data_IF_274304540071
#
_entry.id   IF_274304540071
#
_cell.length_a   1.000
_cell.length_b   1.000
_cell.length_c   1.000
_cell.angle_alpha   90.00
_cell.angle_beta   90.00
_cell.angle_gamma   90.00
#
_symmetry.space_group_name_H-M   'P 1'
#
loop_
_entity.id
_entity.type
_entity.pdbx_description
1 polymer ?
2 polymer ?
3 polymer ?
4 non-polymer ?
5 non-polymer ?
6 water ?
#
loop_
_entity_poly.entity_id
_entity_poly.type
_entity_poly.pdbx_seq_one_letter_code
_entity_poly.pdbx_strand_id
3 'polydeoxyribonucleotide' '(DA)(DT)(DC)(DC)(DT)(DC)(DC)(DC)(DC)(DT)(DA)(DOC)' ?
#
# COMPACT_ATOMS: atom_id res chain seq x y z
N UNK A 1 -18.27 -11.60 19.92
CA UNK A 1 -18.92 -11.17 18.65
C UNK A 1 -19.39 -9.77 19.07
N UNK A 2 -20.00 -8.98 18.21
CA UNK A 2 -20.40 -7.61 18.59
C UNK A 2 -19.19 -6.71 18.72
N UNK A 3 -19.07 -5.88 17.70
CA UNK A 3 -18.00 -4.93 17.50
C UNK A 3 -17.89 -3.85 18.56
N UNK A 4 -16.67 -3.60 18.99
CA UNK A 4 -16.42 -2.57 19.99
C UNK A 4 -16.67 -1.21 19.37
N UNK A 5 -17.47 -0.38 20.03
CA UNK A 5 -17.80 0.95 19.51
C UNK A 5 -16.69 1.97 19.74
N UNK A 6 -16.75 3.05 18.97
CA UNK A 6 -15.76 4.12 19.04
C UNK A 6 -15.67 4.90 20.35
N UNK A 7 -16.64 4.72 21.24
CA UNK A 7 -16.59 5.42 22.53
C UNK A 7 -16.03 4.50 23.60
N UNK A 8 -15.56 3.33 23.18
CA UNK A 8 -15.01 2.35 24.10
C UNK A 8 -13.48 2.47 24.18
N UNK A 9 -12.94 2.41 25.41
CA UNK A 9 -11.49 2.50 25.59
C UNK A 9 -10.67 1.58 24.71
N UNK A 10 -11.16 0.40 24.31
CA UNK A 10 -10.23 -0.29 23.44
C UNK A 10 -10.64 -0.42 21.99
N UNK A 11 -11.34 0.60 21.50
CA UNK A 11 -11.77 0.68 20.11
C UNK A 11 -10.59 0.53 19.15
N UNK A 12 -9.55 1.31 19.39
CA UNK A 12 -8.37 1.29 18.52
C UNK A 12 -7.76 -0.09 18.43
N UNK A 13 -7.59 -0.72 19.57
CA UNK A 13 -7.00 -2.04 19.67
C UNK A 13 -7.75 -3.07 18.84
N UNK A 14 -9.06 -3.07 19.02
CA UNK A 14 -9.95 -4.00 18.34
C UNK A 14 -10.10 -3.69 16.85
N UNK A 15 -10.18 -2.41 16.52
CA UNK A 15 -10.29 -2.00 15.13
C UNK A 15 -9.00 -2.36 14.39
N UNK A 16 -7.86 -1.93 14.93
CA UNK A 16 -6.58 -2.26 14.32
C UNK A 16 -6.35 -3.76 14.21
N UNK A 17 -6.81 -4.54 15.19
CA UNK A 17 -6.60 -5.99 15.12
C UNK A 17 -7.34 -6.59 13.95
N UNK A 18 -8.38 -5.89 13.50
CA UNK A 18 -9.21 -6.37 12.40
C UNK A 18 -8.96 -5.72 11.05
N UNK A 19 -8.44 -4.49 11.04
CA UNK A 19 -8.22 -3.77 9.78
C UNK A 19 -6.97 -4.21 9.02
N UNK A 20 -7.17 -4.78 7.84
CA UNK A 20 -6.02 -5.24 7.05
C UNK A 20 -5.21 -4.03 6.57
N UNK A 21 -5.83 -2.88 6.39
CA UNK A 21 -5.08 -1.72 5.94
C UNK A 21 -4.15 -1.22 7.06
N UNK A 22 -4.58 -1.32 8.31
CA UNK A 22 -3.73 -0.94 9.42
C UNK A 22 -2.55 -1.93 9.44
N UNK A 23 -2.82 -3.22 9.21
CA UNK A 23 -1.73 -4.20 9.23
C UNK A 23 -0.71 -3.92 8.15
N UNK A 24 -1.21 -3.56 6.98
CA UNK A 24 -0.34 -3.27 5.86
C UNK A 24 0.62 -2.15 6.26
N UNK A 25 0.06 -1.08 6.81
CA UNK A 25 0.87 0.05 7.21
C UNK A 25 1.85 -0.29 8.34
N UNK A 26 1.36 -1.00 9.35
CA UNK A 26 2.21 -1.37 10.46
C UNK A 26 3.35 -2.29 9.98
N UNK A 27 3.02 -3.27 9.14
CA UNK A 27 4.06 -4.16 8.66
C UNK A 27 5.10 -3.36 7.88
N UNK A 28 4.64 -2.44 7.03
CA UNK A 28 5.54 -1.62 6.22
C UNK A 28 6.48 -0.84 7.13
N UNK A 29 5.93 -0.13 8.11
CA UNK A 29 6.74 0.65 9.05
C UNK A 29 7.77 -0.21 9.76
N UNK A 30 7.38 -1.40 10.22
CA UNK A 30 8.31 -2.26 10.92
C UNK A 30 9.43 -2.74 10.00
N UNK A 31 9.08 -3.05 8.74
CA UNK A 31 10.09 -3.52 7.80
C UNK A 31 11.12 -2.45 7.49
N UNK A 32 10.67 -1.20 7.33
CA UNK A 32 11.59 -0.10 7.05
C UNK A 32 12.55 -0.06 8.25
N UNK A 33 11.99 -0.09 9.46
CA UNK A 33 12.77 -0.06 10.68
C UNK A 33 13.81 -1.17 10.77
N UNK A 34 13.36 -2.40 10.51
CA UNK A 34 14.24 -3.55 10.56
C UNK A 34 15.38 -3.33 9.58
N UNK A 35 15.08 -2.75 8.43
CA UNK A 35 16.14 -2.52 7.47
C UNK A 35 17.17 -1.54 8.05
N UNK A 36 16.68 -0.50 8.72
CA UNK A 36 17.59 0.47 9.31
C UNK A 36 18.41 -0.15 10.43
N UNK A 37 17.81 -1.04 11.22
CA UNK A 37 18.54 -1.67 12.30
C UNK A 37 19.60 -2.67 11.80
N UNK A 38 19.25 -3.47 10.80
CA UNK A 38 20.16 -4.47 10.23
C UNK A 38 21.31 -3.83 9.47
N UNK A 39 21.11 -2.62 8.99
CA UNK A 39 22.19 -1.97 8.25
C UNK A 39 22.81 -0.77 8.96
N UNK A 40 22.69 -0.67 10.29
CA UNK A 40 23.31 0.44 11.01
C UNK A 40 24.79 0.58 10.65
N UNK A 41 25.45 -0.57 10.47
CA UNK A 41 26.87 -0.61 10.15
C UNK A 41 27.24 -1.14 8.77
N UNK A 42 26.46 -0.80 7.76
CA UNK A 42 26.76 -1.28 6.41
C UNK A 42 26.69 -0.16 5.39
N UNK A 43 27.80 0.06 4.66
CA UNK A 43 27.83 1.08 3.61
C UNK A 43 26.76 0.56 2.65
N UNK A 44 25.82 1.45 2.35
CA UNK A 44 24.59 1.10 1.65
C UNK A 44 24.16 1.77 0.32
N UNK A 45 24.54 3.03 0.13
CA UNK A 45 24.17 3.82 -1.06
C UNK A 45 24.77 3.33 -2.38
N UNK A 46 24.00 3.49 -3.44
CA UNK A 46 24.44 3.13 -4.78
C UNK A 46 24.76 4.47 -5.42
N UNK A 47 25.67 4.48 -6.40
CA UNK A 47 26.12 5.71 -7.06
C UNK A 47 25.75 5.85 -8.54
N UNK A 48 26.11 6.98 -9.15
CA UNK A 48 25.85 7.24 -10.57
C UNK A 48 26.72 6.31 -11.39
N UNK A 49 27.95 6.14 -10.91
CA UNK A 49 28.97 5.30 -11.54
C UNK A 49 28.63 3.81 -11.63
N UNK A 50 27.77 3.33 -10.72
CA UNK A 50 27.33 1.93 -10.61
C UNK A 50 26.40 1.38 -11.72
N UNK A 51 26.58 0.11 -12.09
CA UNK A 51 25.70 -0.53 -13.08
C UNK A 51 24.90 -1.54 -12.29
N UNK A 52 23.58 -1.52 -12.44
CA UNK A 52 22.74 -2.42 -11.65
C UNK A 52 21.52 -3.02 -12.34
N UNK A 53 21.07 -4.15 -11.81
CA UNK A 53 19.90 -4.85 -12.34
C UNK A 53 18.85 -4.93 -11.22
N UNK A 54 17.61 -4.57 -11.52
CA UNK A 54 16.55 -4.59 -10.53
C UNK A 54 15.70 -5.81 -10.68
N UNK A 55 15.44 -6.48 -9.57
CA UNK A 55 14.62 -7.68 -9.63
C UNK A 55 13.48 -7.33 -8.71
N UNK A 56 12.32 -7.02 -9.24
CA UNK A 56 11.18 -6.66 -8.39
C UNK A 56 10.37 -7.92 -8.12
N UNK A 57 10.31 -8.35 -6.85
CA UNK A 57 9.66 -9.59 -6.45
C UNK A 57 8.42 -9.35 -5.58
N UNK A 58 7.32 -10.01 -5.94
CA UNK A 58 6.03 -9.80 -5.29
C UNK A 58 5.23 -11.10 -5.20
N UNK A 59 4.58 -11.38 -4.07
CA UNK A 59 3.76 -12.58 -3.99
C UNK A 59 2.54 -12.40 -4.89
N UNK A 60 2.06 -13.49 -5.49
CA UNK A 60 0.85 -13.40 -6.31
C UNK A 60 -0.36 -13.48 -5.37
N UNK A 61 -1.35 -12.63 -5.61
CA UNK A 61 -2.59 -12.56 -4.80
C UNK A 61 -2.31 -13.11 -3.42
N UNK A 62 -1.46 -12.38 -2.72
CA UNK A 62 -0.93 -12.71 -1.41
C UNK A 62 -1.81 -13.23 -0.28
N UNK A 63 -2.87 -12.52 0.07
CA UNK A 63 -3.72 -12.98 1.14
C UNK A 63 -4.55 -14.16 0.68
N UNK A 64 -5.03 -14.07 -0.55
CA UNK A 64 -5.83 -15.12 -1.13
C UNK A 64 -5.05 -16.42 -1.12
N UNK A 65 -3.79 -16.37 -1.57
CA UNK A 65 -2.95 -17.56 -1.58
C UNK A 65 -2.74 -18.11 -0.18
N UNK A 66 -2.29 -17.26 0.72
CA UNK A 66 -2.04 -17.71 2.07
C UNK A 66 -3.29 -18.17 2.81
N UNK A 67 -4.39 -17.42 2.67
CA UNK A 67 -5.64 -17.77 3.33
C UNK A 67 -6.13 -19.12 2.82
N UNK A 68 -5.87 -19.40 1.55
CA UNK A 68 -6.29 -20.67 0.99
C UNK A 68 -5.45 -21.83 1.54
N UNK A 69 -4.13 -21.67 1.56
CA UNK A 69 -3.28 -22.74 2.08
C UNK A 69 -3.56 -23.05 3.56
N UNK A 70 -4.07 -22.06 4.31
CA UNK A 70 -4.39 -22.21 5.74
C UNK A 70 -5.87 -22.30 6.05
N UNK A 71 -6.68 -22.59 5.05
CA UNK A 71 -8.11 -22.63 5.26
C UNK A 71 -8.65 -23.74 6.18
N UNK A 72 -9.63 -23.39 7.00
CA UNK A 72 -10.29 -24.31 7.92
C UNK A 72 -10.90 -25.46 7.10
N UNK A 73 -11.21 -26.58 7.74
CA UNK A 73 -11.74 -27.73 7.00
C UNK A 73 -13.08 -27.58 6.28
N UNK A 74 -13.91 -26.64 6.70
CA UNK A 74 -15.20 -26.47 6.04
C UNK A 74 -15.03 -25.93 4.61
N UNK A 75 -13.82 -25.50 4.28
CA UNK A 75 -13.53 -25.04 2.92
C UNK A 75 -12.58 -26.02 2.24
N UNK A 76 -12.42 -27.25 2.75
CA UNK A 76 -11.49 -28.16 2.09
C UNK A 76 -11.85 -28.41 0.61
N UNK A 77 -13.16 -28.29 0.31
CA UNK A 77 -13.78 -28.53 -1.01
C UNK A 77 -13.39 -27.64 -2.18
N UNK A 78 -12.66 -26.59 -1.77
CA UNK A 78 -12.14 -25.50 -2.58
C UNK A 78 -10.92 -25.85 -3.42
N UNK A 79 -10.86 -25.31 -4.63
CA UNK A 79 -9.77 -25.58 -5.57
C UNK A 79 -9.26 -24.22 -6.10
N UNK A 80 -8.07 -23.83 -5.64
CA UNK A 80 -7.47 -22.56 -6.03
C UNK A 80 -7.36 -22.32 -7.53
N UNK A 81 -7.25 -23.40 -8.31
CA UNK A 81 -7.09 -23.26 -9.75
C UNK A 81 -8.39 -23.15 -10.56
N UNK A 82 -9.54 -23.56 -10.01
CA UNK A 82 -10.81 -23.51 -10.76
C UNK A 82 -11.89 -22.59 -10.20
N UNK A 83 -11.79 -22.27 -8.90
CA UNK A 83 -12.75 -21.46 -8.17
C UNK A 83 -12.35 -19.99 -7.94
N UNK A 84 -13.32 -19.04 -7.96
CA UNK A 84 -13.01 -17.63 -7.73
C UNK A 84 -12.95 -17.44 -6.22
N UNK A 85 -11.80 -17.02 -5.72
CA UNK A 85 -11.64 -16.87 -4.28
C UNK A 85 -11.24 -15.48 -3.84
N UNK A 86 -11.79 -15.07 -2.72
CA UNK A 86 -11.47 -13.76 -2.17
C UNK A 86 -11.31 -13.87 -0.68
N UNK A 87 -10.69 -12.85 -0.11
CA UNK A 87 -10.49 -12.74 1.33
C UNK A 87 -11.23 -11.48 1.72
N UNK A 88 -12.15 -11.58 2.69
CA UNK A 88 -12.91 -10.41 3.12
C UNK A 88 -13.62 -10.68 4.44
N UNK A 89 -14.20 -9.63 5.02
CA UNK A 89 -14.91 -9.79 6.28
C UNK A 89 -16.37 -10.14 6.14
N UNK A 90 -17.01 -9.49 5.17
CA UNK A 90 -18.43 -9.68 5.02
C UNK A 90 -19.01 -10.28 3.76
N UNK A 91 -20.23 -9.83 3.49
CA UNK A 91 -21.05 -10.32 2.41
C UNK A 91 -21.62 -9.29 1.41
N UNK A 92 -21.55 -8.01 1.73
CA UNK A 92 -22.10 -7.00 0.82
C UNK A 92 -21.12 -5.88 0.46
N UNK A 93 -21.08 -4.81 1.27
CA UNK A 93 -20.19 -3.68 1.00
C UNK A 93 -18.92 -3.81 1.79
N UNK A 94 -18.35 -5.00 1.66
CA UNK A 94 -17.12 -5.39 2.32
C UNK A 94 -16.00 -5.48 1.31
N UNK A 95 -14.86 -4.90 1.66
CA UNK A 95 -13.70 -4.90 0.77
C UNK A 95 -13.09 -6.27 0.54
N UNK A 96 -12.82 -6.57 -0.71
CA UNK A 96 -12.16 -7.81 -1.06
C UNK A 96 -10.69 -7.43 -0.93
N UNK A 97 -10.02 -7.89 0.11
CA UNK A 97 -8.60 -7.53 0.26
C UNK A 97 -7.78 -8.11 -0.89
N UNK A 98 -8.05 -9.36 -1.23
CA UNK A 98 -7.28 -10.02 -2.26
C UNK A 98 -8.13 -11.06 -2.97
N UNK A 99 -7.96 -11.19 -4.28
CA UNK A 99 -8.69 -12.18 -5.07
C UNK A 99 -7.72 -12.94 -5.96
N UNK A 100 -7.99 -14.23 -6.17
CA UNK A 100 -7.12 -15.04 -7.01
C UNK A 100 -7.37 -14.80 -8.49
N UNK A 101 -6.45 -15.28 -9.31
CA UNK A 101 -6.56 -15.05 -10.74
C UNK A 101 -7.81 -15.62 -11.40
N UNK A 102 -8.38 -16.66 -10.82
CA UNK A 102 -9.62 -17.16 -11.41
C UNK A 102 -10.65 -16.05 -11.19
N UNK A 103 -10.73 -15.48 -9.99
CA UNK A 103 -11.69 -14.40 -9.78
C UNK A 103 -11.40 -13.22 -10.71
N UNK A 104 -10.12 -12.93 -10.94
CA UNK A 104 -9.77 -11.82 -11.82
C UNK A 104 -10.18 -12.07 -13.27
N UNK A 105 -10.30 -13.33 -13.65
CA UNK A 105 -10.68 -13.60 -15.02
C UNK A 105 -12.12 -13.12 -15.26
N UNK A 106 -12.89 -12.92 -14.20
CA UNK A 106 -14.25 -12.44 -14.34
C UNK A 106 -14.35 -10.93 -14.21
N UNK A 107 -13.21 -10.29 -13.91
CA UNK A 107 -13.20 -8.84 -13.75
C UNK A 107 -13.08 -8.37 -12.31
N UNK A 108 -13.08 -9.31 -11.38
CA UNK A 108 -12.98 -8.99 -9.97
C UNK A 108 -11.59 -8.39 -9.67
N UNK A 109 -11.53 -7.37 -8.81
CA UNK A 109 -10.26 -6.71 -8.47
C UNK A 109 -10.09 -6.52 -6.97
N UNK A 110 -8.85 -6.29 -6.54
CA UNK A 110 -8.60 -6.04 -5.13
C UNK A 110 -9.24 -4.67 -4.90
N UNK A 111 -9.86 -4.45 -3.75
CA UNK A 111 -10.46 -3.16 -3.53
C UNK A 111 -11.94 -3.09 -3.86
N UNK A 112 -12.43 -4.09 -4.59
CA UNK A 112 -13.83 -4.18 -4.99
C UNK A 112 -14.70 -4.69 -3.83
N UNK A 113 -15.97 -4.29 -3.77
CA UNK A 113 -16.85 -4.79 -2.73
C UNK A 113 -17.40 -6.15 -3.16
N UNK A 114 -17.67 -7.02 -2.20
CA UNK A 114 -18.22 -8.33 -2.50
C UNK A 114 -19.49 -8.25 -3.36
N UNK A 115 -20.39 -7.30 -3.05
CA UNK A 115 -21.62 -7.18 -3.84
C UNK A 115 -21.33 -6.92 -5.32
N UNK A 116 -20.36 -6.05 -5.59
CA UNK A 116 -19.92 -5.71 -6.96
C UNK A 116 -19.41 -6.99 -7.63
N UNK A 117 -18.52 -7.70 -6.93
CA UNK A 117 -17.89 -8.90 -7.46
C UNK A 117 -18.86 -10.01 -7.85
N UNK A 118 -19.82 -10.30 -6.98
CA UNK A 118 -20.78 -11.34 -7.27
C UNK A 118 -21.62 -11.08 -8.49
N UNK A 119 -21.89 -9.81 -8.80
CA UNK A 119 -22.65 -9.51 -9.99
C UNK A 119 -21.85 -9.88 -11.22
N UNK A 120 -20.53 -9.97 -11.11
CA UNK A 120 -19.73 -10.29 -12.29
C UNK A 120 -19.63 -11.76 -12.60
N UNK A 121 -20.17 -12.60 -11.75
CA UNK A 121 -20.08 -14.03 -11.97
C UNK A 121 -21.23 -14.66 -12.72
N UNK A 122 -20.91 -15.39 -13.79
CA UNK A 122 -21.95 -16.05 -14.58
C UNK A 122 -22.63 -17.14 -13.77
N UNK A 123 -23.80 -17.52 -14.28
CA UNK A 123 -24.62 -18.57 -13.71
C UNK A 123 -23.81 -19.82 -13.48
N UNK A 124 -23.83 -20.32 -12.26
CA UNK A 124 -23.11 -21.54 -12.00
C UNK A 124 -21.72 -21.35 -11.42
N UNK A 125 -21.33 -20.11 -11.18
CA UNK A 125 -20.03 -19.88 -10.60
C UNK A 125 -20.33 -19.16 -9.29
N UNK A 126 -19.80 -19.72 -8.21
CA UNK A 126 -20.02 -19.17 -6.88
C UNK A 126 -18.72 -18.63 -6.29
N UNK A 127 -18.84 -17.48 -5.66
CA UNK A 127 -17.72 -16.79 -5.03
C UNK A 127 -17.38 -17.45 -3.71
N UNK A 128 -16.10 -17.72 -3.50
CA UNK A 128 -15.72 -18.31 -2.24
C UNK A 128 -15.00 -17.26 -1.41
N UNK A 129 -15.52 -16.99 -0.22
CA UNK A 129 -14.97 -15.98 0.69
C UNK A 129 -14.18 -16.56 1.85
N UNK A 130 -12.88 -16.25 1.93
CA UNK A 130 -12.06 -16.74 3.03
C UNK A 130 -11.80 -15.65 4.06
N UNK A 131 -11.57 -16.03 5.33
CA UNK A 131 -11.29 -15.06 6.39
C UNK A 131 -9.83 -14.63 6.31
N UNK A 132 -9.48 -13.57 7.02
CA UNK A 132 -8.10 -13.12 7.05
C UNK A 132 -7.36 -14.02 8.02
N UNK A 133 -6.09 -14.27 7.74
CA UNK A 133 -5.24 -15.06 8.63
C UNK A 133 -3.98 -14.19 8.77
N UNK A 134 -4.09 -13.14 9.57
CA UNK A 134 -2.98 -12.21 9.75
C UNK A 134 -1.64 -12.78 10.20
N UNK A 135 -1.65 -13.64 11.21
CA UNK A 135 -0.42 -14.22 11.70
C UNK A 135 0.26 -15.01 10.59
N UNK A 136 -0.52 -15.77 9.83
CA UNK A 136 0.06 -16.52 8.74
C UNK A 136 0.61 -15.59 7.65
N UNK A 137 -0.06 -14.48 7.34
CA UNK A 137 0.49 -13.59 6.30
C UNK A 137 1.88 -13.18 6.74
N UNK A 138 2.03 -12.91 8.02
CA UNK A 138 3.30 -12.47 8.54
C UNK A 138 4.37 -13.58 8.51
N UNK A 139 4.01 -14.81 8.85
CA UNK A 139 4.99 -15.89 8.81
C UNK A 139 5.51 -16.14 7.38
N UNK A 140 4.62 -16.08 6.39
CA UNK A 140 5.04 -16.28 5.01
C UNK A 140 5.94 -15.13 4.59
N UNK A 141 5.63 -13.93 5.08
CA UNK A 141 6.48 -12.82 4.71
C UNK A 141 7.89 -12.98 5.28
N UNK A 142 7.99 -13.49 6.51
CA UNK A 142 9.30 -13.68 7.13
C UNK A 142 10.12 -14.72 6.35
N UNK A 143 9.49 -15.82 5.94
CA UNK A 143 10.16 -16.85 5.16
C UNK A 143 10.68 -16.24 3.85
N UNK A 144 9.81 -15.47 3.20
CA UNK A 144 10.14 -14.78 1.95
C UNK A 144 11.39 -13.97 2.17
N UNK A 145 11.37 -13.06 3.13
CA UNK A 145 12.54 -12.23 3.38
C UNK A 145 13.78 -12.99 3.86
N UNK A 146 13.64 -14.02 4.70
CA UNK A 146 14.85 -14.71 5.13
C UNK A 146 15.42 -15.49 3.95
N UNK A 147 14.55 -16.07 3.14
CA UNK A 147 14.98 -16.81 1.97
C UNK A 147 15.76 -15.92 1.01
N UNK A 148 15.30 -14.69 0.82
CA UNK A 148 16.01 -13.80 -0.06
C UNK A 148 17.43 -13.59 0.47
N UNK A 149 17.56 -13.19 1.73
CA UNK A 149 18.88 -12.98 2.32
C UNK A 149 19.76 -14.23 2.20
N UNK A 150 19.19 -15.41 2.48
CA UNK A 150 19.95 -16.67 2.41
C UNK A 150 20.60 -17.01 1.06
N UNK A 151 19.89 -16.80 -0.05
CA UNK A 151 20.46 -17.04 -1.37
C UNK A 151 21.49 -15.92 -1.32
N UNK A 152 22.65 -16.01 -1.93
CA UNK A 152 23.43 -14.80 -1.67
C UNK A 152 23.56 -14.11 -2.96
N UNK A 153 22.42 -13.62 -3.40
CA UNK A 153 22.30 -13.00 -4.68
C UNK A 153 22.34 -11.50 -4.82
N UNK A 154 21.80 -10.79 -3.84
CA UNK A 154 21.70 -9.36 -3.94
C UNK A 154 22.58 -8.47 -3.07
N UNK A 155 22.90 -7.31 -3.62
CA UNK A 155 23.71 -6.35 -2.92
C UNK A 155 22.81 -5.61 -1.98
N UNK A 156 21.54 -5.52 -2.35
CA UNK A 156 20.64 -4.88 -1.45
C UNK A 156 19.19 -5.25 -1.69
N UNK A 157 18.49 -5.36 -0.57
CA UNK A 157 17.11 -5.79 -0.54
C UNK A 157 16.26 -4.75 0.15
N UNK A 158 15.48 -4.03 -0.65
CA UNK A 158 14.62 -2.97 -0.16
C UNK A 158 13.20 -3.47 0.08
N UNK A 159 12.75 -3.47 1.35
CA UNK A 159 11.39 -3.95 1.61
C UNK A 159 10.43 -2.87 1.13
N UNK A 160 9.43 -3.25 0.34
CA UNK A 160 8.47 -2.28 -0.14
C UNK A 160 7.19 -2.52 0.65
N UNK A 161 6.94 -3.79 0.89
CA UNK A 161 5.73 -4.18 1.57
C UNK A 161 5.82 -5.55 2.17
N UNK A 162 4.78 -5.95 2.87
CA UNK A 162 4.80 -7.24 3.48
C UNK A 162 5.01 -8.40 2.51
N UNK A 163 4.69 -8.22 1.22
CA UNK A 163 4.89 -9.29 0.25
C UNK A 163 5.69 -8.81 -0.98
N UNK A 164 6.51 -7.79 -0.80
CA UNK A 164 7.20 -7.26 -1.96
C UNK A 164 8.54 -6.63 -1.65
N UNK A 165 9.53 -6.94 -2.47
CA UNK A 165 10.87 -6.41 -2.29
C UNK A 165 11.54 -6.04 -3.61
N UNK A 166 12.32 -4.97 -3.54
CA UNK A 166 13.09 -4.52 -4.68
C UNK A 166 14.52 -4.95 -4.36
N UNK A 167 14.99 -5.96 -5.08
CA UNK A 167 16.33 -6.48 -4.86
C UNK A 167 17.27 -5.97 -5.95
N UNK A 168 18.46 -5.56 -5.55
CA UNK A 168 19.42 -5.01 -6.49
C UNK A 168 20.73 -5.79 -6.61
N UNK A 169 21.16 -6.07 -7.85
CA UNK A 169 22.44 -6.74 -8.10
C UNK A 169 23.31 -5.69 -8.75
N UNK A 170 24.49 -5.48 -8.18
CA UNK A 170 25.42 -4.53 -8.74
C UNK A 170 26.31 -5.35 -9.65
N UNK A 171 26.47 -4.90 -10.87
CA UNK A 171 27.28 -5.62 -11.83
C UNK A 171 28.62 -4.92 -12.06
N UNK A 172 29.75 -5.57 -11.74
CA UNK A 172 30.98 -4.83 -12.01
C UNK A 172 31.15 -4.87 -13.55
N UNK A 173 31.71 -3.81 -14.13
CA UNK A 173 31.90 -3.62 -15.58
C UNK A 173 31.11 -4.49 -16.58
N UNK A 180 20.75 -14.20 -19.51
CA UNK A 180 20.84 -15.65 -19.37
C UNK A 180 21.00 -16.10 -17.92
N UNK A 181 21.96 -15.50 -17.22
CA UNK A 181 22.15 -15.79 -15.81
C UNK A 181 20.85 -15.32 -15.12
N UNK A 182 20.41 -14.11 -15.47
CA UNK A 182 19.21 -13.54 -14.87
C UNK A 182 17.99 -14.48 -14.87
N UNK A 183 17.81 -15.24 -15.94
CA UNK A 183 16.68 -16.17 -15.96
C UNK A 183 16.89 -17.32 -14.98
N UNK A 184 18.11 -17.88 -14.89
CA UNK A 184 18.37 -18.98 -13.94
C UNK A 184 18.13 -18.45 -12.53
N UNK A 185 18.55 -17.21 -12.27
CA UNK A 185 18.36 -16.61 -10.95
C UNK A 185 16.86 -16.47 -10.66
N UNK A 186 16.11 -15.92 -11.62
CA UNK A 186 14.68 -15.79 -11.42
C UNK A 186 14.03 -17.12 -11.09
N UNK A 187 14.49 -18.19 -11.75
CA UNK A 187 13.91 -19.51 -11.50
C UNK A 187 14.29 -20.07 -10.15
N UNK A 188 15.48 -19.72 -9.67
CA UNK A 188 15.94 -20.21 -8.37
C UNK A 188 15.13 -19.53 -7.28
N UNK A 189 15.04 -18.21 -7.37
CA UNK A 189 14.30 -17.44 -6.38
C UNK A 189 12.86 -17.92 -6.31
N UNK A 190 12.19 -18.06 -7.45
CA UNK A 190 10.81 -18.52 -7.42
C UNK A 190 10.70 -19.90 -6.79
N UNK A 191 11.64 -20.79 -7.09
CA UNK A 191 11.58 -22.13 -6.53
C UNK A 191 11.83 -22.20 -5.03
N UNK A 192 12.90 -21.56 -4.59
CA UNK A 192 13.23 -21.56 -3.18
C UNK A 192 12.13 -20.87 -2.38
N UNK A 193 11.57 -19.80 -2.90
CA UNK A 193 10.50 -19.15 -2.16
C UNK A 193 9.27 -20.05 -2.12
N UNK A 194 8.96 -20.72 -3.23
CA UNK A 194 7.82 -21.63 -3.21
C UNK A 194 8.04 -22.68 -2.10
N UNK A 195 9.26 -23.21 -1.94
CA UNK A 195 9.51 -24.21 -0.90
C UNK A 195 9.59 -23.63 0.53
N UNK A 196 10.29 -22.51 0.68
CA UNK A 196 10.46 -21.92 2.01
C UNK A 196 9.19 -21.38 2.64
N UNK A 197 8.19 -21.29 1.78
CA UNK A 197 6.88 -20.74 2.05
C UNK A 197 5.76 -21.79 2.07
N UNK A 198 6.05 -22.95 1.50
CA UNK A 198 5.10 -24.04 1.34
C UNK A 198 4.29 -23.68 0.11
N UNK A 199 2.99 -23.82 0.06
CA UNK A 199 2.40 -23.48 -1.22
C UNK A 199 2.48 -22.10 -1.90
N UNK A 200 3.23 -21.10 -1.42
CA UNK A 200 3.16 -19.79 -2.09
C UNK A 200 4.02 -19.47 -3.29
N UNK A 201 3.40 -18.65 -4.13
CA UNK A 201 3.99 -18.23 -5.38
C UNK A 201 4.36 -16.76 -5.42
N UNK A 202 5.44 -16.49 -6.14
CA UNK A 202 5.99 -15.15 -6.24
C UNK A 202 6.35 -14.88 -7.72
N UNK A 203 6.13 -13.65 -8.22
CA UNK A 203 6.51 -13.35 -9.60
C UNK A 203 7.66 -12.37 -9.55
N UNK A 204 8.39 -12.27 -10.65
CA UNK A 204 9.56 -11.40 -10.70
C UNK A 204 9.69 -10.59 -11.98
N UNK A 205 9.99 -9.31 -11.81
CA UNK A 205 10.20 -8.40 -12.92
C UNK A 205 11.67 -8.07 -12.81
N UNK A 206 12.41 -8.23 -13.90
CA UNK A 206 13.83 -7.97 -13.88
C UNK A 206 14.20 -6.99 -14.96
N UNK A 207 14.86 -5.90 -14.59
CA UNK A 207 15.22 -4.90 -15.58
C UNK A 207 16.34 -4.00 -15.11
N UNK A 208 16.70 -3.02 -15.95
CA UNK A 208 17.72 -2.06 -15.59
C UNK A 208 17.16 -0.72 -15.11
N UNK A 209 15.85 -0.65 -14.88
CA UNK A 209 15.23 0.55 -14.28
C UNK A 209 14.22 0.04 -13.32
N UNK A 210 13.89 0.86 -12.34
CA UNK A 210 12.89 0.47 -11.40
C UNK A 210 11.54 0.41 -12.11
N UNK A 211 11.24 1.40 -12.98
CA UNK A 211 9.94 1.39 -13.65
C UNK A 211 9.70 0.16 -14.49
N UNK A 212 10.66 -0.20 -15.33
CA UNK A 212 10.49 -1.36 -16.19
C UNK A 212 10.39 -2.65 -15.41
N UNK A 213 11.14 -2.72 -14.30
CA UNK A 213 11.12 -3.90 -13.45
C UNK A 213 9.68 -4.06 -12.92
N UNK A 214 9.05 -2.93 -12.59
CA UNK A 214 7.70 -3.00 -12.07
C UNK A 214 6.71 -3.37 -13.15
N UNK A 215 6.93 -2.89 -14.36
CA UNK A 215 6.01 -3.23 -15.44
C UNK A 215 6.24 -4.68 -15.85
N UNK A 216 7.50 -5.11 -15.81
CA UNK A 216 7.81 -6.48 -16.17
C UNK A 216 7.16 -7.40 -15.14
N UNK A 217 7.12 -6.94 -13.89
CA UNK A 217 6.50 -7.73 -12.84
C UNK A 217 5.02 -7.99 -13.19
N UNK A 218 4.29 -6.93 -13.54
CA UNK A 218 2.87 -7.01 -13.89
C UNK A 218 2.68 -8.00 -15.04
N UNK A 219 3.51 -7.87 -16.06
CA UNK A 219 3.43 -8.76 -17.21
C UNK A 219 3.77 -10.22 -16.89
N UNK A 220 4.60 -10.43 -15.86
CA UNK A 220 4.98 -11.78 -15.48
C UNK A 220 3.96 -12.41 -14.54
N UNK A 221 3.29 -11.54 -13.79
CA UNK A 221 2.41 -11.86 -12.65
C UNK A 221 1.85 -13.26 -12.36
N UNK A 222 0.97 -13.83 -13.22
CA UNK A 222 0.54 -15.16 -12.85
C UNK A 222 1.69 -16.15 -12.72
N UNK A 223 2.30 -16.16 -11.55
CA UNK A 223 3.37 -17.10 -11.22
C UNK A 223 4.44 -17.26 -12.29
N UNK A 224 5.22 -16.21 -12.53
CA UNK A 224 6.28 -16.30 -13.52
C UNK A 224 7.25 -15.15 -13.42
N UNK A 225 8.07 -14.96 -14.46
CA UNK A 225 9.03 -13.87 -14.44
C UNK A 225 9.14 -13.30 -15.84
N UNK A 226 9.61 -12.07 -15.94
CA UNK A 226 9.75 -11.43 -17.25
C UNK A 226 10.98 -10.57 -17.22
N UNK A 227 11.81 -10.62 -18.26
CA UNK A 227 12.99 -9.79 -18.20
C UNK A 227 12.91 -8.39 -18.82
N UNK A 228 12.88 -8.16 -20.11
CA UNK A 228 12.70 -6.75 -20.52
C UNK A 228 13.56 -5.55 -20.00
N UNK A 229 14.62 -5.21 -20.75
CA UNK A 229 15.51 -4.07 -20.45
C UNK A 229 15.12 -2.86 -21.31
N UNK A 230 15.68 -1.68 -21.01
CA UNK A 230 15.37 -0.46 -21.78
C UNK A 230 15.46 -0.75 -23.28
N UNK A 231 16.38 -1.62 -23.68
CA UNK A 231 16.54 -1.94 -25.08
C UNK A 231 15.59 -3.03 -25.61
N UNK A 232 14.71 -3.56 -24.77
CA UNK A 232 13.77 -4.59 -25.20
C UNK A 232 12.38 -4.00 -25.43
N UNK A 233 12.25 -2.69 -25.26
CA UNK A 233 10.96 -2.06 -25.42
C UNK A 233 10.42 -2.15 -26.84
N UNK A 234 9.14 -2.49 -26.92
CA UNK A 234 8.46 -2.64 -28.19
C UNK A 234 7.01 -2.19 -28.04
N UNK A 235 6.32 -2.13 -29.16
CA UNK A 235 4.92 -1.72 -29.14
C UNK A 235 4.07 -2.84 -28.56
N UNK A 236 4.49 -4.08 -28.77
CA UNK A 236 3.70 -5.18 -28.22
C UNK A 236 3.78 -5.10 -26.71
N UNK A 237 4.92 -4.64 -26.19
CA UNK A 237 5.07 -4.53 -24.75
C UNK A 237 4.21 -3.45 -24.14
N UNK A 238 4.02 -2.36 -24.88
CA UNK A 238 3.28 -1.20 -24.38
C UNK A 238 1.78 -1.38 -24.37
N UNK A 239 1.37 -1.97 -25.47
CA UNK A 239 0.03 -2.30 -25.77
C UNK A 239 -0.55 -3.22 -24.73
N UNK A 240 0.28 -3.89 -23.96
CA UNK A 240 -0.26 -4.81 -22.98
C UNK A 240 -0.63 -4.18 -21.64
N UNK A 241 -0.35 -2.89 -21.47
CA UNK A 241 -0.61 -2.21 -20.20
C UNK A 241 -1.69 -1.14 -20.17
N UNK A 242 -2.49 -1.12 -19.09
CA UNK A 242 -3.54 -0.10 -18.88
C UNK A 242 -2.73 1.15 -18.43
N UNK A 243 -3.31 2.35 -18.51
CA UNK A 243 -2.58 3.55 -18.08
C UNK A 243 -2.19 3.52 -16.61
N UNK A 244 -3.09 3.02 -15.76
CA UNK A 244 -2.75 2.98 -14.35
C UNK A 244 -1.84 1.82 -13.94
N UNK A 245 -1.20 1.18 -14.91
CA UNK A 245 -0.25 0.15 -14.56
C UNK A 245 1.07 0.90 -14.30
N UNK A 246 1.14 2.20 -14.64
CA UNK A 246 2.36 2.95 -14.37
C UNK A 246 2.51 3.25 -12.89
N UNK A 247 3.76 3.22 -12.35
CA UNK A 247 3.82 3.53 -10.92
C UNK A 247 3.42 4.99 -10.79
N UNK A 248 2.68 5.37 -9.77
CA UNK A 248 2.35 6.77 -9.66
C UNK A 248 1.08 7.20 -10.37
N UNK A 249 0.45 6.31 -11.12
CA UNK A 249 -0.79 6.65 -11.78
C UNK A 249 -1.95 5.86 -11.18
N UNK A 250 -2.90 6.57 -10.57
CA UNK A 250 -4.05 5.93 -9.95
C UNK A 250 -5.35 6.38 -10.61
N UNK A 251 -6.47 6.30 -9.90
CA UNK A 251 -7.75 6.69 -10.49
C UNK A 251 -7.81 8.11 -11.05
N UNK A 252 -7.45 9.14 -10.27
CA UNK A 252 -7.54 10.51 -10.80
C UNK A 252 -6.61 10.80 -11.96
N UNK A 253 -5.35 10.42 -11.84
CA UNK A 253 -4.42 10.66 -12.94
C UNK A 253 -4.98 9.98 -14.20
N UNK A 254 -5.51 8.76 -14.06
CA UNK A 254 -6.06 8.01 -15.20
C UNK A 254 -7.18 8.83 -15.82
N UNK A 255 -8.09 9.29 -14.98
CA UNK A 255 -9.19 10.07 -15.46
C UNK A 255 -8.71 11.35 -16.16
N UNK A 256 -7.68 12.00 -15.63
CA UNK A 256 -7.16 13.22 -16.28
C UNK A 256 -6.50 12.86 -17.61
N UNK A 257 -5.71 11.79 -17.64
CA UNK A 257 -5.05 11.40 -18.88
C UNK A 257 -6.10 11.11 -19.95
N UNK A 258 -7.18 10.47 -19.54
CA UNK A 258 -8.21 10.14 -20.49
C UNK A 258 -8.90 11.38 -21.02
N UNK A 259 -9.17 12.34 -20.16
CA UNK A 259 -9.85 13.54 -20.61
C UNK A 259 -8.96 14.37 -21.54
N UNK A 260 -7.64 14.35 -21.31
CA UNK A 260 -6.71 15.11 -22.14
C UNK A 260 -6.33 14.48 -23.49
N UNK A 261 -6.13 13.16 -23.54
CA UNK A 261 -5.71 12.52 -24.77
C UNK A 261 -6.69 11.54 -25.46
N UNK A 262 -7.99 11.90 -25.50
CA UNK A 262 -9.04 11.08 -26.11
C UNK A 262 -9.04 9.61 -25.70
N UNK A 263 -9.20 9.39 -24.42
CA UNK A 263 -9.25 8.07 -23.86
C UNK A 263 -8.32 7.03 -24.48
N UNK A 264 -7.01 7.14 -24.22
CA UNK A 264 -6.12 6.13 -24.80
C UNK A 264 -6.35 4.89 -23.92
N UNK A 265 -6.40 3.71 -24.53
CA UNK A 265 -6.66 2.48 -23.76
C UNK A 265 -5.45 1.68 -23.29
N UNK A 266 -4.28 1.96 -23.85
CA UNK A 266 -3.09 1.23 -23.43
C UNK A 266 -1.96 2.23 -23.36
N UNK A 267 -0.85 1.85 -22.74
CA UNK A 267 0.27 2.76 -22.65
C UNK A 267 0.79 3.06 -24.04
N UNK A 268 0.63 2.11 -24.97
CA UNK A 268 1.13 2.37 -26.31
C UNK A 268 0.37 3.51 -26.98
N UNK A 269 -0.94 3.55 -26.76
CA UNK A 269 -1.80 4.58 -27.33
C UNK A 269 -1.44 5.94 -26.75
N UNK A 270 -1.07 5.94 -25.48
CA UNK A 270 -0.71 7.17 -24.81
C UNK A 270 0.63 7.62 -25.33
N UNK A 271 1.60 6.73 -25.43
CA UNK A 271 2.86 7.23 -25.89
C UNK A 271 2.85 7.68 -27.34
N UNK A 272 1.88 7.22 -28.14
CA UNK A 272 1.81 7.67 -29.53
C UNK A 272 1.11 9.04 -29.63
N UNK A 273 0.33 9.42 -28.61
CA UNK A 273 -0.41 10.67 -28.68
C UNK A 273 0.11 11.88 -27.91
N UNK A 274 0.77 11.60 -26.79
CA UNK A 274 1.25 12.67 -25.92
C UNK A 274 2.38 13.57 -26.39
N UNK A 275 2.39 14.76 -25.81
CA UNK A 275 3.43 15.76 -26.03
C UNK A 275 3.78 16.10 -24.58
N UNK A 276 5.06 16.24 -24.29
CA UNK A 276 5.43 16.53 -22.91
C UNK A 276 4.61 17.69 -22.32
N UNK A 277 4.60 18.83 -22.99
CA UNK A 277 3.86 19.98 -22.47
C UNK A 277 2.41 19.71 -22.06
N UNK A 278 1.65 19.01 -22.92
CA UNK A 278 0.26 18.72 -22.62
C UNK A 278 0.11 17.81 -21.40
N UNK A 279 1.03 16.85 -21.29
CA UNK A 279 1.08 15.91 -20.18
C UNK A 279 1.17 16.74 -18.92
N UNK A 280 2.27 17.50 -18.82
CA UNK A 280 2.50 18.36 -17.68
C UNK A 280 1.30 19.23 -17.32
N UNK A 281 0.62 19.82 -18.32
CA UNK A 281 -0.55 20.66 -18.04
C UNK A 281 -1.65 19.80 -17.43
N UNK A 282 -1.77 18.58 -17.95
CA UNK A 282 -2.79 17.66 -17.53
C UNK A 282 -2.69 17.02 -16.14
N UNK A 283 -1.52 16.49 -15.80
CA UNK A 283 -1.37 15.80 -14.53
C UNK A 283 -0.36 16.36 -13.53
N UNK A 284 0.26 17.48 -13.84
CA UNK A 284 1.25 18.02 -12.92
C UNK A 284 2.54 17.90 -13.68
N UNK A 285 3.61 18.56 -13.25
CA UNK A 285 4.76 18.44 -14.12
C UNK A 285 5.63 17.27 -13.80
N UNK A 286 6.00 17.19 -12.53
CA UNK A 286 6.82 16.12 -12.02
C UNK A 286 6.21 14.79 -12.39
N UNK A 287 4.91 14.69 -12.19
CA UNK A 287 4.23 13.44 -12.51
C UNK A 287 4.29 13.33 -14.03
N UNK A 288 4.01 14.43 -14.72
CA UNK A 288 4.05 14.42 -16.17
C UNK A 288 5.42 14.00 -16.66
N UNK A 289 6.43 14.56 -16.01
CA UNK A 289 7.82 14.30 -16.30
C UNK A 289 8.10 12.82 -16.00
N UNK A 290 7.58 12.32 -14.88
CA UNK A 290 7.77 10.91 -14.48
C UNK A 290 7.18 9.95 -15.51
N UNK A 291 6.00 10.30 -16.03
CA UNK A 291 5.32 9.46 -17.01
C UNK A 291 6.14 9.47 -18.29
N UNK A 292 6.58 10.65 -18.67
CA UNK A 292 7.40 10.87 -19.85
C UNK A 292 8.61 9.95 -19.85
N UNK A 293 9.38 9.98 -18.76
CA UNK A 293 10.57 9.14 -18.63
C UNK A 293 10.21 7.67 -18.62
N UNK A 294 9.17 7.33 -17.87
CA UNK A 294 8.70 5.96 -17.76
C UNK A 294 8.43 5.34 -19.14
N UNK A 295 7.89 6.15 -20.04
CA UNK A 295 7.57 5.68 -21.38
C UNK A 295 8.80 5.46 -22.23
N UNK A 296 9.97 5.74 -21.66
CA UNK A 296 11.21 5.53 -22.38
C UNK A 296 12.01 4.59 -21.51
N UNK A 297 11.31 4.02 -20.54
CA UNK A 297 11.95 3.09 -19.62
C UNK A 297 12.86 3.74 -18.60
N UNK A 298 12.73 5.04 -18.37
CA UNK A 298 13.62 5.67 -17.40
C UNK A 298 12.96 6.13 -16.10
N UNK A 299 13.74 6.04 -15.02
CA UNK A 299 13.33 6.44 -13.66
C UNK A 299 13.51 7.94 -13.45
N UNK A 300 12.60 8.57 -12.70
CA UNK A 300 12.74 10.00 -12.42
C UNK A 300 13.69 10.10 -11.24
N UNK A 301 14.29 11.27 -11.01
CA UNK A 301 15.19 11.35 -9.87
C UNK A 301 14.46 10.99 -8.57
N UNK A 302 13.32 11.61 -8.25
CA UNK A 302 12.60 11.29 -6.99
C UNK A 302 12.61 9.77 -6.75
N UNK A 303 12.18 8.99 -7.73
CA UNK A 303 12.14 7.53 -7.58
C UNK A 303 13.50 6.91 -7.29
N UNK A 304 14.56 7.53 -7.77
CA UNK A 304 15.89 6.98 -7.59
C UNK A 304 16.52 7.22 -6.20
N UNK A 305 15.99 8.16 -5.42
CA UNK A 305 16.58 8.41 -4.10
C UNK A 305 16.63 7.12 -3.29
N UNK A 306 15.65 6.24 -3.47
CA UNK A 306 15.64 5.01 -2.70
C UNK A 306 16.87 4.12 -2.97
N UNK A 307 17.55 4.35 -4.09
CA UNK A 307 18.75 3.55 -4.39
C UNK A 307 20.03 4.29 -4.00
N UNK A 308 20.01 5.62 -4.16
CA UNK A 308 21.16 6.47 -3.88
C UNK A 308 21.26 6.81 -2.37
N UNK A 309 20.23 6.47 -1.63
CA UNK A 309 20.19 6.67 -0.21
C UNK A 309 18.93 6.02 0.36
N UNK A 310 19.03 4.72 0.67
CA UNK A 310 17.86 4.05 1.25
C UNK A 310 17.62 4.47 2.68
N UNK A 311 18.69 4.69 3.41
CA UNK A 311 18.53 5.07 4.80
C UNK A 311 17.75 6.38 5.00
N UNK A 312 17.89 7.35 4.11
CA UNK A 312 17.10 8.56 4.31
C UNK A 312 15.67 8.33 3.82
N UNK A 313 15.51 7.64 2.70
CA UNK A 313 14.16 7.41 2.19
C UNK A 313 13.32 6.57 3.14
N UNK A 314 13.93 5.56 3.75
CA UNK A 314 13.24 4.66 4.67
C UNK A 314 13.12 5.18 6.11
N UNK A 315 13.76 6.32 6.39
CA UNK A 315 13.70 6.91 7.71
C UNK A 315 12.32 7.56 7.82
N UNK A 316 11.58 7.15 8.83
CA UNK A 316 10.25 7.65 9.12
C UNK A 316 10.31 9.15 9.43
N UNK A 317 9.46 9.94 8.80
CA UNK A 317 9.44 11.39 9.03
C UNK A 317 8.14 11.88 9.69
N UNK A 318 7.14 11.01 9.79
CA UNK A 318 5.90 11.40 10.45
C UNK A 318 5.22 10.19 11.06
N UNK A 319 4.25 10.45 11.93
CA UNK A 319 3.56 9.39 12.63
C UNK A 319 2.10 9.76 12.85
N UNK A 320 1.18 8.83 12.61
CA UNK A 320 -0.22 9.18 12.78
C UNK A 320 -1.20 8.04 12.78
N UNK A 321 -2.43 8.37 13.16
CA UNK A 321 -3.50 7.39 13.07
C UNK A 321 -4.56 8.08 12.23
N UNK A 322 -5.35 7.26 11.54
CA UNK A 322 -6.36 7.78 10.63
C UNK A 322 -7.51 6.77 10.70
N UNK A 323 -8.57 7.13 11.44
CA UNK A 323 -9.76 6.27 11.62
C UNK A 323 -10.96 6.83 10.84
N UNK A 324 -11.48 6.05 9.91
CA UNK A 324 -12.61 6.52 9.10
C UNK A 324 -13.74 5.50 8.97
N UNK A 325 -13.77 4.57 9.90
CA UNK A 325 -14.80 3.55 9.93
C UNK A 325 -15.22 3.40 11.37
N UNK A 326 -16.52 3.25 11.60
CA UNK A 326 -17.00 3.08 12.95
C UNK A 326 -17.01 4.37 13.76
N UNK A 327 -16.86 5.52 13.12
CA UNK A 327 -16.87 6.77 13.86
C UNK A 327 -18.27 7.39 13.96
N UNK A 328 -18.86 7.28 15.15
CA UNK A 328 -20.20 7.81 15.42
C UNK A 328 -20.22 8.39 16.82
N UNK A 329 -20.34 9.71 16.92
CA UNK A 329 -20.35 10.37 18.22
C UNK A 329 -21.57 11.26 18.42
N UNK A 330 -21.95 11.48 19.67
CA UNK A 330 -23.08 12.34 19.95
C UNK A 330 -22.70 13.70 20.57
N UNK A 331 -21.64 13.75 21.38
CA UNK A 331 -21.26 15.00 22.00
C UNK A 331 -19.74 15.29 22.04
N UNK A 332 -19.35 16.55 22.23
CA UNK A 332 -17.94 16.85 22.26
C UNK A 332 -17.16 16.11 23.34
N UNK A 333 -17.77 15.77 24.48
CA UNK A 333 -17.04 15.03 25.54
C UNK A 333 -16.49 13.68 25.07
N UNK A 334 -17.28 12.94 24.32
CA UNK A 334 -16.84 11.65 23.79
C UNK A 334 -15.69 11.88 22.81
N UNK A 335 -15.81 12.91 21.98
CA UNK A 335 -14.77 13.23 21.01
C UNK A 335 -13.47 13.55 21.74
N UNK A 336 -13.56 14.39 22.77
CA UNK A 336 -12.35 14.72 23.51
C UNK A 336 -11.71 13.47 24.08
N UNK A 337 -12.50 12.58 24.66
CA UNK A 337 -11.91 11.39 25.24
C UNK A 337 -11.26 10.53 24.18
N UNK A 338 -11.87 10.51 23.00
CA UNK A 338 -11.35 9.72 21.90
C UNK A 338 -10.00 10.32 21.46
N UNK A 339 -9.95 11.63 21.35
CA UNK A 339 -8.74 12.32 20.98
C UNK A 339 -7.65 12.03 22.01
N UNK A 340 -8.02 12.08 23.28
CA UNK A 340 -7.06 11.81 24.34
C UNK A 340 -6.48 10.42 24.19
N UNK A 341 -7.35 9.42 24.01
CA UNK A 341 -6.87 8.05 23.85
C UNK A 341 -5.99 7.92 22.62
N UNK A 342 -6.35 8.64 21.56
CA UNK A 342 -5.58 8.58 20.34
C UNK A 342 -4.18 9.12 20.58
N UNK A 343 -4.08 10.21 21.34
CA UNK A 343 -2.78 10.79 21.66
C UNK A 343 -2.02 9.84 22.57
N UNK A 344 -2.72 9.10 23.43
CA UNK A 344 -2.01 8.17 24.30
C UNK A 344 -1.39 7.06 23.46
N UNK A 345 -2.14 6.61 22.47
CA UNK A 345 -1.68 5.54 21.58
C UNK A 345 -0.47 6.00 20.79
N UNK A 346 -0.57 7.19 20.21
CA UNK A 346 0.52 7.72 19.43
C UNK A 346 1.76 8.01 20.25
N UNK A 347 1.58 8.52 21.46
CA UNK A 347 2.74 8.80 22.29
C UNK A 347 3.49 7.50 22.65
N UNK A 348 2.77 6.38 22.82
CA UNK A 348 3.40 5.09 23.11
C UNK A 348 4.35 4.77 21.93
N UNK A 349 3.86 5.02 20.72
CA UNK A 349 4.62 4.78 19.51
C UNK A 349 5.81 5.74 19.40
N UNK A 350 5.56 7.02 19.62
CA UNK A 350 6.61 8.03 19.56
C UNK A 350 7.77 7.72 20.49
N UNK A 351 7.46 7.27 21.70
CA UNK A 351 8.47 6.97 22.68
C UNK A 351 9.24 5.67 22.35
N UNK A 352 8.58 4.75 21.67
CA UNK A 352 9.13 3.46 21.22
C UNK A 352 10.21 3.74 20.14
N UNK A 353 10.03 4.80 19.36
CA UNK A 353 11.00 5.12 18.32
C UNK A 353 11.92 6.31 18.72
N UNK A 354 11.94 6.61 20.02
CA UNK A 354 12.71 7.68 20.66
C UNK A 354 12.76 9.02 19.91
N UNK A 355 11.58 9.57 19.67
CA UNK A 355 11.44 10.85 18.98
C UNK A 355 10.42 11.74 19.70
N UNK A 356 10.40 13.01 19.32
CA UNK A 356 9.47 13.99 19.85
C UNK A 356 8.89 14.63 18.59
N UNK A 357 7.88 15.49 18.72
CA UNK A 357 7.26 16.15 17.58
C UNK A 357 7.28 17.65 17.74
N UNK A 358 7.37 18.36 16.63
CA UNK A 358 7.37 19.81 16.71
C UNK A 358 6.20 20.37 15.92
N UNK A 359 5.43 19.47 15.28
CA UNK A 359 4.27 19.89 14.48
C UNK A 359 3.15 18.85 14.43
N UNK A 360 1.95 19.25 14.82
CA UNK A 360 0.83 18.36 14.78
C UNK A 360 -0.31 18.86 13.92
N UNK A 361 -1.11 17.91 13.47
CA UNK A 361 -2.25 18.15 12.61
C UNK A 361 -3.44 17.28 13.05
N UNK A 362 -4.62 17.86 13.06
CA UNK A 362 -5.84 17.12 13.36
C UNK A 362 -6.60 17.27 12.05
N UNK A 363 -7.04 16.15 11.48
CA UNK A 363 -7.76 16.21 10.22
C UNK A 363 -9.05 15.42 10.44
N UNK A 364 -10.14 15.87 9.82
CA UNK A 364 -11.38 15.15 10.02
C UNK A 364 -12.22 15.02 8.76
N UNK A 365 -13.10 14.02 8.75
CA UNK A 365 -14.00 13.79 7.63
C UNK A 365 -15.38 14.15 8.17
N UNK A 366 -16.07 15.06 7.49
CA UNK A 366 -17.39 15.50 7.92
C UNK A 366 -18.44 15.17 6.87
N UNK A 367 -19.58 14.63 7.29
CA UNK A 367 -20.70 14.27 6.41
C UNK A 367 -21.06 15.42 5.46
N UNK A 368 -21.02 15.19 4.14
CA UNK A 368 -21.39 16.24 3.18
C UNK A 368 -22.83 16.65 3.42
N UNK A 369 -23.13 17.92 3.20
CA UNK A 369 -24.49 18.43 3.39
C UNK A 369 -25.54 17.53 2.71
N UNK A 370 -25.23 17.08 1.50
CA UNK A 370 -26.15 16.24 0.72
C UNK A 370 -26.19 14.73 0.96
N UNK A 371 -25.30 14.22 1.79
CA UNK A 371 -25.20 12.79 2.06
C UNK A 371 -26.08 12.18 3.13
N UNK A 372 -26.50 10.93 2.93
CA UNK A 372 -27.34 10.28 3.93
C UNK A 372 -26.62 10.17 5.26
N UNK A 373 -27.40 10.23 6.34
CA UNK A 373 -26.90 10.14 7.71
C UNK A 373 -26.26 8.77 7.96
N UNK A 374 -26.78 7.71 7.33
CA UNK A 374 -26.12 6.40 7.43
C UNK A 374 -25.80 5.95 6.01
N UNK A 375 -24.51 5.77 5.68
CA UNK A 375 -23.94 5.33 4.42
C UNK A 375 -24.31 4.00 3.82
N UNK A 376 -24.12 3.87 2.50
CA UNK A 376 -24.44 2.55 1.98
C UNK A 376 -23.61 1.52 2.76
N UNK A 377 -22.36 1.83 3.09
CA UNK A 377 -21.52 0.86 3.82
C UNK A 377 -21.72 0.89 5.34
N UNK A 378 -22.08 -0.26 5.91
CA UNK A 378 -22.31 -0.35 7.34
C UNK A 378 -21.13 0.24 8.11
N UNK A 379 -21.43 1.25 8.92
CA UNK A 379 -20.44 1.94 9.75
C UNK A 379 -19.37 2.70 8.94
N UNK A 380 -19.61 2.87 7.65
CA UNK A 380 -18.66 3.59 6.83
C UNK A 380 -18.70 5.09 7.05
N UNK A 381 -17.76 5.81 6.46
CA UNK A 381 -17.75 7.25 6.60
C UNK A 381 -18.65 7.89 5.56
N UNK A 382 -18.91 7.17 4.46
CA UNK A 382 -19.74 7.72 3.40
C UNK A 382 -19.08 8.91 2.72
N UNK A 383 -19.86 9.66 1.93
CA UNK A 383 -19.35 10.84 1.21
C UNK A 383 -19.17 11.99 2.21
N UNK A 384 -17.95 12.51 2.26
CA UNK A 384 -17.55 13.55 3.22
C UNK A 384 -16.61 14.60 2.69
N UNK A 385 -16.49 15.69 3.46
CA UNK A 385 -15.57 16.76 3.15
C UNK A 385 -14.44 16.73 4.16
N UNK A 386 -13.24 17.08 3.69
CA UNK A 386 -12.07 17.12 4.56
C UNK A 386 -11.84 18.49 5.17
N UNK A 387 -11.40 18.49 6.43
CA UNK A 387 -11.08 19.71 7.14
C UNK A 387 -9.81 19.39 7.89
N UNK A 388 -8.84 20.27 7.78
CA UNK A 388 -7.56 20.02 8.40
C UNK A 388 -6.93 21.26 9.00
N UNK A 389 -6.24 21.09 10.11
CA UNK A 389 -5.54 22.21 10.70
C UNK A 389 -4.34 21.75 11.50
N UNK A 390 -3.24 22.48 11.32
CA UNK A 390 -2.01 22.14 12.00
C UNK A 390 -1.42 23.25 12.88
N UNK A 391 -0.51 22.87 13.76
CA UNK A 391 0.20 23.88 14.54
C UNK A 391 1.59 23.42 14.85
N UNK A 392 2.44 24.42 14.94
CA UNK A 392 3.84 24.27 15.25
C UNK A 392 3.88 24.31 16.76
N UNK A 393 4.59 23.37 17.38
CA UNK A 393 4.71 23.39 18.83
C UNK A 393 5.92 24.27 19.13
N UNK A 394 5.89 24.99 20.24
CA UNK A 394 7.04 25.84 20.54
C UNK A 394 8.34 25.06 20.56
N UNK A 395 8.32 23.90 21.19
CA UNK A 395 9.50 23.06 21.35
C UNK A 395 9.22 21.57 21.12
N UNK A 396 10.12 20.84 20.43
CA UNK A 396 9.80 19.42 20.26
C UNK A 396 9.49 18.82 21.61
N UNK A 397 8.41 18.05 21.63
CA UNK A 397 7.92 17.44 22.85
C UNK A 397 7.26 16.09 22.59
N UNK A 398 7.04 15.36 23.68
CA UNK A 398 6.37 14.08 23.63
C UNK A 398 5.38 14.14 24.81
N UNK A 399 5.11 15.35 25.30
CA UNK A 399 4.18 15.51 26.44
C UNK A 399 2.72 15.41 26.07
N UNK A 400 2.02 14.54 26.76
CA UNK A 400 0.61 14.35 26.54
C UNK A 400 -0.14 15.69 26.71
N UNK A 401 0.14 16.39 27.79
CA UNK A 401 -0.53 17.66 28.07
C UNK A 401 -0.54 18.69 26.96
N UNK A 402 0.64 18.95 26.40
CA UNK A 402 0.80 19.92 25.33
C UNK A 402 0.09 19.44 24.07
N UNK A 403 0.38 18.21 23.67
CA UNK A 403 -0.18 17.63 22.47
C UNK A 403 -1.70 17.39 22.46
N UNK A 404 -2.18 16.75 23.50
CA UNK A 404 -3.61 16.48 23.59
C UNK A 404 -4.42 17.77 23.68
N UNK A 405 -3.92 18.73 24.45
CA UNK A 405 -4.64 20.00 24.58
C UNK A 405 -4.69 20.72 23.24
N UNK A 406 -3.60 20.71 22.49
CA UNK A 406 -3.62 21.39 21.21
C UNK A 406 -4.54 20.64 20.23
N UNK A 407 -4.50 19.32 20.26
CA UNK A 407 -5.37 18.53 19.39
C UNK A 407 -6.83 18.87 19.64
N UNK A 408 -7.22 18.90 20.91
CA UNK A 408 -8.60 19.21 21.27
C UNK A 408 -8.95 20.64 20.84
N UNK A 409 -7.95 21.51 20.91
CA UNK A 409 -8.15 22.90 20.51
C UNK A 409 -8.37 22.97 18.99
N UNK A 410 -7.56 22.25 18.23
CA UNK A 410 -7.69 22.23 16.79
C UNK A 410 -9.06 21.73 16.38
N UNK A 411 -9.62 20.76 17.11
CA UNK A 411 -10.95 20.27 16.78
C UNK A 411 -11.98 21.40 16.94
N UNK A 412 -11.88 22.21 18.00
CA UNK A 412 -12.87 23.28 18.16
C UNK A 412 -12.77 24.27 17.00
N UNK A 413 -11.55 24.55 16.55
CA UNK A 413 -11.35 25.48 15.46
C UNK A 413 -11.98 24.99 14.15
N UNK A 414 -11.96 23.69 13.92
CA UNK A 414 -12.56 23.21 12.68
C UNK A 414 -14.07 23.16 12.79
N UNK A 415 -14.56 23.24 14.03
CA UNK A 415 -15.99 23.25 14.30
C UNK A 415 -16.93 22.24 13.66
N UNK A 416 -16.57 20.98 13.70
CA UNK A 416 -17.45 19.98 13.14
C UNK A 416 -18.33 19.47 14.26
N UNK A 417 -19.66 19.62 14.15
CA UNK A 417 -20.54 19.13 15.22
C UNK A 417 -20.24 17.63 15.37
N UNK A 418 -20.15 17.12 16.60
CA UNK A 418 -19.86 15.69 16.78
C UNK A 418 -20.72 14.72 15.97
N UNK A 419 -22.03 14.96 15.91
CA UNK A 419 -22.89 14.08 15.14
C UNK A 419 -22.57 14.04 13.65
N UNK A 420 -21.80 15.00 13.15
CA UNK A 420 -21.46 15.01 11.72
C UNK A 420 -20.09 14.39 11.48
N UNK A 421 -19.38 14.10 12.56
CA UNK A 421 -18.05 13.53 12.42
C UNK A 421 -18.12 12.12 11.85
N UNK A 422 -17.27 11.81 10.87
CA UNK A 422 -17.29 10.47 10.30
C UNK A 422 -15.89 9.86 10.17
N UNK A 423 -14.88 10.67 10.46
CA UNK A 423 -13.52 10.19 10.37
C UNK A 423 -12.65 11.16 11.10
N UNK A 424 -11.52 10.68 11.59
CA UNK A 424 -10.64 11.52 12.38
C UNK A 424 -9.18 11.07 12.26
N UNK A 425 -8.26 12.00 12.05
CA UNK A 425 -6.85 11.65 11.94
C UNK A 425 -5.99 12.51 12.88
N UNK A 426 -5.08 11.88 13.61
CA UNK A 426 -4.18 12.61 14.52
C UNK A 426 -2.78 12.38 13.97
N UNK A 427 -2.12 13.48 13.62
CA UNK A 427 -0.80 13.42 12.99
C UNK A 427 0.33 14.20 13.69
N UNK A 428 1.50 13.56 13.76
CA UNK A 428 2.70 14.21 14.27
C UNK A 428 3.51 14.35 12.95
N UNK A 429 3.51 15.57 12.38
CA UNK A 429 4.16 15.84 11.09
C UNK A 429 5.67 15.99 11.00
N UNK A 430 6.31 16.60 11.98
CA UNK A 430 7.77 16.73 11.92
C UNK A 430 8.22 16.02 13.18
N UNK A 431 9.18 15.12 13.03
CA UNK A 431 9.70 14.37 14.15
C UNK A 431 11.12 14.83 14.40
N UNK A 432 11.41 15.09 15.66
CA UNK A 432 12.75 15.52 16.01
C UNK A 432 13.37 14.44 16.85
N UNK A 433 14.67 14.37 16.73
CA UNK A 433 15.37 13.32 17.40
C UNK A 433 15.71 13.36 18.86
N UNK A 434 16.11 12.18 19.28
CA UNK A 434 16.57 11.82 20.61
C UNK A 434 15.73 12.46 21.73
X LIG D 1 -4.36 -5.28 -0.23
X LIG D 1 -5.57 -4.90 0.40
X LIG D 1 -6.36 -4.01 -0.26
X LIG D 1 -6.01 -3.51 -1.47
X LIG D 1 -4.77 -3.87 -2.12
X LIG D 1 -3.99 -4.77 -1.45
X LIG D 1 -5.90 -5.38 1.49
X LIG D 1 -6.83 -2.65 -2.05
X LIG D 1 -3.51 -6.38 0.58
X LIG D 1 -4.11 -7.61 -0.13
X LIG D 1 -2.96 -8.23 -0.89
X LIG D 1 -1.72 -7.46 -0.48
X LIG D 1 -2.09 -6.35 0.39
X LIG D 1 -2.73 -9.63 -0.82
X LIG D 1 -0.81 -7.28 -1.63
X LIG D 1 -1.08 -6.11 -2.64
X LIG D 1 -0.93 -6.35 -4.01
X LIG D 1 0.31 -6.85 -4.28
X LIG D 1 -1.16 -5.17 -5.00
X LIG D 1 -2.18 -7.49 -4.14
X LIG D 1 -2.01 -9.08 -4.54
X LIG D 1 -3.21 -9.79 -3.82
X LIG D 1 -0.57 -9.50 -3.99
X LIG D 1 -2.18 -9.12 -6.16
X LIG D 1 -1.02 -9.37 -7.27
X LIG D 1 -1.56 -8.51 -8.49
X LIG D 1 -0.90 -10.91 -7.62
X LIG D 1 0.36 -8.86 -6.75
X LIG E 1 2.58 -6.21 -2.98
X LIG F 1 1.31 -9.16 -4.49
#
# INVERSE_FOLDING_TARGET
KRIVACDDPDFLTSYFAHSRLHHLSAWKANLKDKFLNENIHKYTKITDKDTYIIFHIDFDCFFATVAYLCRSSSFSACDFKRDPIVVCHGTKNSDIASCNYVARSYGIKNGMWVSQAEKMLPNGIKLISLPYTFEQFQLKSEAFYSTLKRLNIFNLILPISIDEAVCVRIIPDNIHNTNTLNARLCEEIRQEIFQGTNGCTVSIGCSDSLVLARLALKMAKPNGYNITFKSNLSEEFWSSFKLDDLPGVGHSTLSRLESTFDSPHSLNDLRKRYTLDALKASVGSKLGMKIHLALQGQDDEESLKILYDPKEVLQRKSLSIDINWGIRFKNITQVDLFIERGCQYLLEKLNEINKTTSQITLKLMRRCKDAPIEPPKYMGMGRCDSFSRSSRLGIPTNEFGIIATEMKSLYRTLGCPPMELRGLALQFNKLVDV
DCP N1 C2 N3 C4 C5 C6 O2 N4 C1' C2' C3' C4' O4' O3' C5' O5' PA O1A O2A O3A PB O1B O2B O3B PG O1G O2G O3G
MG MG
MG MG
#
